data_IF_658549413508
#
_entry.id   IF_658549413508
#
_cell.length_a   1.000
_cell.length_b   1.000
_cell.length_c   1.000
_cell.angle_alpha   90.00
_cell.angle_beta   90.00
_cell.angle_gamma   90.00
#
_symmetry.space_group_name_H-M   'P 1'
#
loop_
_entity.id
_entity.type
_entity.pdbx_description
1 polymer ?
#
# COMPACT_ATOMS: atom_id res chain seq x y z
N UNK A 1 28.89 -38.70 10.74
CA UNK A 1 27.74 -37.43 11.83
C UNK A 1 27.44 -36.41 10.86
N UNK A 2 26.45 -36.76 10.31
CA UNK A 2 26.05 -35.35 9.49
C UNK A 2 25.25 -34.57 10.55
N UNK A 3 25.72 -33.03 11.27
CA UNK A 3 25.48 -32.09 11.81
C UNK A 3 23.94 -31.37 11.35
N UNK A 4 22.83 -31.71 11.68
CA UNK A 4 21.80 -31.22 11.31
C UNK A 4 21.34 -29.65 11.82
N UNK A 5 22.17 -28.40 11.28
CA UNK A 5 21.85 -27.28 12.41
C UNK A 5 20.51 -26.99 12.29
N UNK A 6 20.02 -27.05 13.31
CA UNK A 6 18.60 -26.58 13.51
C UNK A 6 18.63 -25.00 13.20
N UNK A 7 18.34 -24.48 12.15
CA UNK A 7 18.36 -22.64 12.62
C UNK A 7 16.93 -22.75 13.20
N UNK A 8 17.01 -21.85 14.05
CA UNK A 8 16.13 -21.11 15.05
C UNK A 8 15.26 -20.51 14.02
N UNK A 9 13.60 -20.32 13.64
CA UNK A 9 12.99 -19.25 12.84
C UNK A 9 13.56 -18.09 13.59
N UNK A 10 14.49 -16.86 13.01
CA UNK A 10 14.54 -15.35 13.57
C UNK A 10 12.92 -14.87 14.18
N UNK A 11 12.88 -14.90 15.08
CA UNK A 11 11.59 -14.19 16.03
C UNK A 11 11.41 -12.64 14.80
N UNK A 12 10.14 -12.59 14.43
CA UNK A 12 9.31 -11.34 13.74
C UNK A 12 10.26 -10.15 15.06
N UNK A 13 10.30 -8.97 14.11
CA UNK A 13 11.18 -8.24 15.15
C UNK A 13 9.74 -7.26 15.52
N UNK A 14 9.58 -6.88 16.90
CA UNK A 14 8.44 -6.18 17.23
C UNK A 14 8.95 -4.64 16.67
N UNK A 15 7.95 -3.66 16.36
CA UNK A 15 8.40 -2.43 15.97
C UNK A 15 7.02 -1.46 16.22
N UNK A 16 6.36 -1.68 16.54
CA UNK A 16 5.40 -1.23 17.15
C UNK A 16 4.04 -1.80 17.98
N UNK A 17 2.92 -1.05 17.94
CA UNK A 17 1.52 -2.11 17.85
C UNK A 17 0.31 -1.20 17.41
N UNK A 18 -0.57 -2.26 17.68
CA UNK A 18 -1.70 -1.78 17.55
C UNK A 18 -3.10 -2.14 18.51
N UNK A 19 -4.07 -1.67 18.17
CA UNK A 19 -5.25 -1.20 19.37
C UNK A 19 -6.45 -1.97 18.36
N UNK A 20 -7.56 -2.91 19.10
CA UNK A 20 -8.19 -3.37 18.36
C UNK A 20 -9.54 -2.64 18.74
N UNK A 21 -11.17 -3.02 18.27
CA UNK A 21 -12.20 -2.17 18.43
C UNK A 21 -12.56 -2.51 20.24
N UNK A 22 -11.82 -3.36 20.57
CA UNK A 22 -12.20 -3.52 21.79
C UNK A 22 -10.98 -3.45 22.93
N UNK A 23 -10.25 -2.37 22.17
CA UNK A 23 -9.41 -1.67 23.44
C UNK A 23 -7.94 -2.88 23.55
N UNK A 24 -7.98 -3.62 22.73
CA UNK A 24 -6.71 -4.90 23.35
C UNK A 24 -5.44 -4.43 22.41
N UNK A 25 -4.63 -4.73 22.76
CA UNK A 25 -2.91 -4.52 22.36
C UNK A 25 -2.45 -5.81 21.38
N UNK A 26 -2.00 -5.66 20.37
CA UNK A 26 -1.49 -6.89 19.27
C UNK A 26 -0.21 -5.97 18.67
N UNK A 27 1.13 -7.22 18.84
CA UNK A 27 2.68 -6.37 18.32
C UNK A 27 1.94 -6.15 17.14
N UNK A 28 2.80 -5.25 16.33
CA UNK A 28 3.21 -5.37 14.44
C UNK A 28 4.40 -5.17 14.43
N UNK A 29 4.67 -6.28 13.74
CA UNK A 29 5.86 -6.85 13.39
C UNK A 29 6.11 -6.70 11.76
N UNK A 30 7.38 -7.31 11.55
CA UNK A 30 7.94 -7.08 10.31
C UNK A 30 7.57 -8.26 10.35
N UNK A 31 7.47 -9.10 9.04
CA UNK A 31 7.24 -10.28 8.58
C UNK A 31 7.47 -10.80 7.25
N UNK A 32 7.42 -9.53 6.35
CA UNK A 32 7.70 -9.69 4.85
C UNK A 32 7.96 -8.36 4.23
N UNK A 33 8.80 -8.33 3.51
CA UNK A 33 9.14 -7.22 2.74
C UNK A 33 8.44 -7.55 1.14
N UNK A 34 7.87 -6.43 1.27
CA UNK A 34 6.49 -6.25 0.14
C UNK A 34 6.25 -4.79 -0.73
N UNK A 35 7.50 -4.43 -0.31
CA UNK A 35 7.86 -2.84 -0.80
C UNK A 35 7.92 -3.12 -2.55
N UNK A 36 8.36 -3.70 -3.08
CA UNK A 36 8.63 -4.07 -4.57
C UNK A 36 7.47 -4.24 -5.01
N UNK A 37 6.09 -4.62 -4.37
CA UNK A 37 4.77 -4.78 -5.27
C UNK A 37 4.09 -3.63 -4.92
N UNK A 38 4.70 -2.53 -4.19
CA UNK A 38 3.89 -1.35 -4.19
C UNK A 38 4.95 -0.83 -5.22
N UNK A 39 5.78 -0.67 -4.93
CA UNK A 39 6.92 0.37 -5.98
C UNK A 39 6.59 0.15 -7.45
N UNK A 40 6.20 -0.97 -7.76
CA UNK A 40 5.59 -1.89 -9.21
C UNK A 40 4.26 -1.35 -9.65
N UNK A 41 3.41 -1.19 -8.52
CA UNK A 41 2.16 -0.11 -8.62
C UNK A 41 2.09 0.95 -9.03
N UNK A 42 2.96 1.90 -8.28
CA UNK A 42 3.68 3.29 -8.46
C UNK A 42 3.83 3.01 -9.60
N UNK A 43 4.91 2.68 -9.88
CA UNK A 43 5.80 2.93 -11.45
C UNK A 43 3.98 2.60 -12.43
N UNK A 44 3.32 1.32 -12.22
CA UNK A 44 2.35 1.51 -13.11
C UNK A 44 1.35 3.06 -13.13
N UNK A 45 1.18 3.13 -12.15
CA UNK A 45 0.43 4.61 -12.12
C UNK A 45 1.12 5.71 -13.17
N UNK A 46 2.45 6.09 -12.73
CA UNK A 46 3.38 6.90 -13.29
C UNK A 46 3.63 6.66 -14.84
N UNK A 47 3.45 5.30 -15.00
CA UNK A 47 3.61 4.93 -16.48
C UNK A 47 1.90 5.33 -17.51
N UNK A 48 0.96 4.94 -16.27
CA UNK A 48 -0.32 4.87 -17.42
C UNK A 48 -0.71 3.55 -17.74
N UNK A 49 -0.22 2.65 -17.23
CA UNK A 49 -0.38 1.31 -17.73
C UNK A 49 -2.13 0.73 -16.69
N UNK A 50 -2.47 1.24 -17.25
CA UNK A 50 -4.04 0.57 -16.54
C UNK A 50 -4.59 -0.85 -16.58
N UNK A 51 -3.96 -1.33 -17.56
CA UNK A 51 -3.95 -2.73 -17.39
C UNK A 51 -3.32 -3.51 -16.59
N UNK A 52 -2.09 -3.28 -16.14
CA UNK A 52 -1.24 -3.56 -14.94
C UNK A 52 -1.89 -3.19 -13.64
N UNK A 53 -2.03 -1.67 -13.67
CA UNK A 53 -2.91 -1.38 -12.52
C UNK A 53 -4.34 -2.55 -12.17
N UNK A 54 -5.40 -2.79 -12.82
CA UNK A 54 -6.00 -3.66 -13.16
C UNK A 54 -5.51 -4.79 -12.35
N UNK A 55 -4.27 -5.28 -13.14
CA UNK A 55 -3.70 -6.54 -12.91
C UNK A 55 -3.54 -6.78 -11.07
N UNK A 56 -2.69 -5.75 -10.33
CA UNK A 56 -2.67 -5.78 -9.41
C UNK A 56 -3.13 -5.37 -8.26
N UNK A 57 -4.46 -4.96 -8.61
CA UNK A 57 -5.62 -4.61 -7.51
C UNK A 57 -6.31 -6.10 -7.22
N UNK A 58 -6.80 -6.34 -6.00
CA UNK A 58 -7.85 -7.35 -6.09
C UNK A 58 -9.02 -6.60 -6.13
N UNK A 59 -9.56 -7.53 -6.58
CA UNK A 59 -11.16 -7.51 -7.49
C UNK A 59 -12.49 -6.33 -6.64
N UNK A 60 -12.06 -6.39 -5.04
CA UNK A 60 -12.31 -6.04 -3.69
C UNK A 60 -11.91 -4.57 -3.35
N UNK A 61 -10.61 -3.97 -4.04
CA UNK A 61 -9.88 -3.21 -3.24
C UNK A 61 -11.05 -2.13 -2.96
N UNK A 62 -10.62 -1.52 -1.81
CA UNK A 62 -11.27 -0.39 -1.57
C UNK A 62 -10.24 0.85 -1.10
N UNK A 63 -10.33 2.21 -1.84
CA UNK A 63 -9.48 3.34 -1.47
C UNK A 63 -10.19 4.24 -1.22
N UNK A 64 -9.53 4.87 -0.24
CA UNK A 64 -10.04 6.08 0.75
C UNK A 64 -8.71 7.43 0.14
N UNK A 65 -9.62 8.08 -0.97
CA UNK A 65 -8.55 9.39 -1.23
C UNK A 65 -8.72 10.28 -0.25
N UNK A 66 -7.53 11.08 -0.40
CA UNK A 66 -7.17 12.44 0.73
C UNK A 66 -8.10 13.59 0.58
N UNK A 67 -9.38 13.80 -0.38
CA UNK A 67 -10.43 14.64 -0.25
C UNK A 67 -11.81 13.84 0.16
N UNK A 68 -11.47 12.67 1.23
CA UNK A 68 -12.84 11.75 1.41
C UNK A 68 -13.70 10.75 0.32
N UNK A 69 -12.60 10.67 -0.94
CA UNK A 69 -13.42 9.94 -2.01
C UNK A 69 -13.30 8.65 -1.55
N UNK A 70 -14.61 7.62 -1.71
CA UNK A 70 -14.27 6.66 -1.42
C UNK A 70 -14.55 5.59 -2.53
N UNK A 71 -14.04 4.48 -2.78
CA UNK A 71 -13.84 3.78 -4.20
C UNK A 71 -13.77 2.14 -3.73
N UNK A 72 -15.03 1.63 -4.33
CA UNK A 72 -14.86 0.05 -4.27
C UNK A 72 -15.08 -0.51 -5.40
N UNK A 73 -13.99 -1.54 -5.15
CA UNK A 73 -13.91 -2.10 -6.56
C UNK A 73 -12.58 -2.21 -7.84
N UNK A 74 -11.85 -3.01 -8.34
CA UNK A 74 -10.84 -2.65 -9.35
C UNK A 74 -11.26 -2.12 -10.51
N UNK A 75 -12.64 -2.31 -11.21
CA UNK A 75 -13.09 -1.64 -12.23
C UNK A 75 -13.19 0.27 -11.92
N UNK A 76 -14.25 0.21 -10.90
CA UNK A 76 -13.76 1.65 -10.39
C UNK A 76 -12.41 2.73 -9.98
N UNK A 77 -12.03 2.20 -9.23
CA UNK A 77 -10.45 2.33 -8.75
C UNK A 77 -9.77 2.42 -10.59
N UNK A 78 -9.63 1.89 -11.31
CA UNK A 78 -8.75 2.38 -12.31
C UNK A 78 -9.47 3.67 -13.23
N UNK A 79 -11.12 2.77 -13.05
CA UNK A 79 -11.79 4.58 -14.15
C UNK A 79 -11.37 5.78 -13.02
N UNK A 80 -11.66 6.17 -12.44
CA UNK A 80 -10.66 6.89 -10.86
C UNK A 80 -9.48 7.82 -11.51
N UNK A 81 -8.81 6.32 -11.37
CA UNK A 81 -7.50 6.49 -11.38
C UNK A 81 -7.27 7.81 -12.85
N UNK A 82 -7.97 6.47 -14.12
CA UNK A 82 -7.85 7.72 -14.95
C UNK A 82 -7.95 9.17 -15.49
N UNK A 83 -9.24 9.48 -14.99
CA UNK A 83 -10.25 10.48 -14.69
C UNK A 83 -9.31 11.77 -14.20
N UNK A 84 -8.35 11.13 -13.19
CA UNK A 84 -7.71 11.66 -11.98
C UNK A 84 -6.17 12.21 -12.60
N UNK A 85 -5.67 11.09 -13.61
CA UNK A 85 -4.53 11.44 -14.51
C UNK A 85 -4.89 12.83 -15.19
N UNK A 86 -6.18 12.15 -16.36
CA UNK A 86 -6.24 12.95 -16.96
C UNK A 86 -6.45 14.69 -16.50
N UNK A 87 -7.09 14.72 -15.42
CA UNK A 87 -7.56 15.92 -14.88
C UNK A 87 -5.96 16.98 -14.14
N UNK A 88 -5.13 16.48 -14.02
CA UNK A 88 -4.07 16.41 -13.13
C UNK A 88 -2.76 16.44 -13.63
N UNK A 89 -2.26 15.70 -14.30
CA UNK A 89 -1.24 14.60 -14.90
C UNK A 89 -0.06 14.57 -13.71
N UNK A 90 -1.12 14.34 -12.46
CA UNK A 90 0.04 13.33 -11.46
C UNK A 90 0.85 12.50 -11.56
N UNK A 91 1.74 12.57 -11.13
CA UNK A 91 2.91 11.78 -10.85
C UNK A 91 3.28 11.74 -9.42
N UNK A 92 3.59 10.19 -9.02
CA UNK A 92 4.17 10.09 -7.90
C UNK A 92 5.80 9.83 -7.15
N UNK A 93 6.58 10.44 -6.86
CA UNK A 93 7.71 10.08 -6.79
C UNK A 93 8.10 9.54 -5.33
N UNK A 94 8.24 8.22 -5.46
CA UNK A 94 8.44 7.50 -4.12
C UNK A 94 9.69 8.21 -2.94
N UNK A 95 9.58 8.34 -1.40
CA UNK A 95 10.45 8.62 -1.19
C UNK A 95 11.30 7.47 0.01
N UNK A 96 10.26 7.07 0.70
CA UNK A 96 9.90 6.46 1.91
C UNK A 96 9.36 5.38 2.13
N UNK A 97 9.43 3.86 2.75
CA UNK A 97 8.60 2.51 2.81
C UNK A 97 9.13 2.03 4.22
N UNK A 98 7.97 2.07 4.64
CA UNK A 98 7.81 1.03 6.08
C UNK A 98 6.99 -0.45 5.69
N UNK A 99 7.63 -1.56 5.58
CA UNK A 99 6.72 -2.88 5.81
C UNK A 99 6.51 -3.30 7.01
N UNK A 100 5.22 -3.54 7.19
CA UNK A 100 4.63 -3.92 9.11
C UNK A 100 3.36 -4.82 8.55
N UNK A 101 3.57 -5.66 9.52
CA UNK A 101 2.37 -6.41 9.77
C UNK A 101 1.40 -6.46 10.92
N UNK A 102 0.46 -6.17 10.89
CA UNK A 102 -0.41 -6.31 12.34
C UNK A 102 -2.00 -7.18 12.25
N UNK A 103 -2.26 -7.02 13.25
CA UNK A 103 -3.88 -7.48 13.35
C UNK A 103 -4.68 -6.59 13.24
N UNK A 104 -5.82 -7.00 12.38
CA UNK A 104 -6.83 -6.41 11.57
C UNK A 104 -8.02 -5.84 12.75
N UNK A 105 -8.00 -4.76 13.03
CA UNK A 105 -9.37 -4.21 14.16
C UNK A 105 -10.55 -5.17 14.73
N UNK A 106 -10.59 -5.37 13.83
CA UNK A 106 -11.90 -6.72 13.74
C UNK A 106 -11.40 -8.21 14.24
N UNK A 107 -9.68 -8.44 14.48
CA UNK A 107 -9.43 -9.73 15.12
C UNK A 107 -9.38 -10.76 13.98
N UNK A 108 -10.09 -10.56 12.73
CA UNK A 108 -10.03 -11.38 11.62
C UNK A 108 -8.54 -11.98 10.65
N UNK A 109 -7.72 -11.54 11.17
CA UNK A 109 -6.68 -12.27 11.10
C UNK A 109 -5.42 -10.93 11.08
N UNK A 110 -4.17 -11.47 10.74
CA UNK A 110 -3.00 -10.50 10.39
C UNK A 110 -3.07 -10.08 8.64
N UNK A 111 -2.55 -9.01 8.32
CA UNK A 111 -3.13 -8.03 6.94
C UNK A 111 -1.16 -7.64 7.02
N UNK A 112 -0.87 -7.91 6.11
CA UNK A 112 0.63 -7.20 5.42
C UNK A 112 0.43 -5.19 4.88
N UNK A 113 1.56 -4.43 5.81
CA UNK A 113 0.69 -3.33 5.25
C UNK A 113 2.13 -2.68 4.39
N UNK A 114 2.59 -2.06 3.63
CA UNK A 114 3.44 -0.61 3.26
C UNK A 114 2.60 0.57 4.02
N UNK A 115 3.53 1.19 4.80
CA UNK A 115 2.69 2.45 4.58
C UNK A 115 4.42 3.28 3.95
N UNK A 116 4.01 4.34 3.33
CA UNK A 116 5.09 4.82 2.30
C UNK A 116 4.57 6.72 2.39
N UNK A 117 5.84 7.02 1.97
CA UNK A 117 5.97 9.28 1.56
C UNK A 117 6.29 8.58 0.40
N UNK A 118 5.40 9.64 -0.21
CA UNK A 118 5.71 10.02 -1.54
C UNK A 118 5.10 12.08 -1.79
N UNK A 119 6.45 12.29 -2.91
CA UNK A 119 6.05 13.76 -3.36
C UNK A 119 4.90 13.56 -4.43
N UNK A 120 4.11 14.20 -4.45
CA UNK A 120 3.05 14.21 -5.40
C UNK A 120 3.30 15.65 -6.25
N UNK A 121 3.11 15.39 -7.60
CA UNK A 121 3.31 16.61 -8.33
C UNK A 121 2.12 16.65 -9.33
N UNK A 122 1.57 17.78 -9.70
CA UNK A 122 -0.39 17.87 -10.42
C UNK A 122 0.22 19.08 -11.05
N UNK A 123 0.16 18.67 -12.44
CA UNK A 123 0.04 19.88 -13.16
C UNK A 123 -1.31 19.84 -14.37
N UNK A 124 -1.60 20.99 -13.65
CA UNK A 124 -3.28 21.88 -14.28
C UNK A 124 -2.82 23.10 -15.26
N UNK A 125 -3.41 23.28 -16.15
CA UNK A 125 -3.28 24.91 -17.22
C UNK A 125 -1.61 24.85 -17.27
N UNK A 126 -0.67 23.93 -17.49
CA UNK A 126 0.76 24.34 -17.06
C UNK A 126 1.05 24.46 -15.83
N UNK A 127 0.71 24.77 -15.07
CA UNK A 127 0.86 25.21 -13.55
C UNK A 127 1.40 23.98 -12.82
N UNK A 128 2.72 23.80 -12.41
CA UNK A 128 3.32 22.79 -11.35
C UNK A 128 2.51 22.85 -9.94
N UNK A 129 1.76 21.90 -9.44
CA UNK A 129 1.96 21.94 -7.92
C UNK A 129 2.45 20.91 -7.01
N UNK A 130 2.95 21.09 -5.93
CA UNK A 130 3.96 19.81 -5.12
C UNK A 130 3.31 19.75 -4.03
N UNK A 131 3.36 18.77 -3.02
CA UNK A 131 2.65 18.34 -1.77
C UNK A 131 3.23 16.50 -1.25
N UNK A 132 3.16 16.50 -0.17
CA UNK A 132 3.72 15.60 0.01
C UNK A 132 2.47 14.77 0.55
N UNK A 133 2.54 13.14 0.64
CA UNK A 133 1.23 11.95 0.98
C UNK A 133 1.98 10.95 1.51
N UNK A 134 1.35 10.42 2.55
CA UNK A 134 1.56 9.10 3.28
C UNK A 134 0.72 8.16 2.66
N UNK A 135 0.89 7.05 2.51
CA UNK A 135 0.26 6.29 1.84
C UNK A 135 0.38 5.00 2.89
N UNK A 136 -0.84 3.98 3.03
CA UNK A 136 -0.86 2.72 3.63
C UNK A 136 -2.06 1.79 3.14
N UNK A 137 -1.55 0.83 2.25
CA UNK A 137 -2.10 0.09 1.76
C UNK A 137 -1.84 -1.72 2.02
N UNK A 138 -2.79 -2.56 2.20
CA UNK A 138 -2.91 -3.57 2.15
C UNK A 138 -2.50 -4.40 1.13
N UNK A 139 -1.03 -5.35 1.12
CA UNK A 139 -0.77 -5.99 0.16
C UNK A 139 -0.88 -7.77 0.55
N UNK A 140 -1.99 -8.50 0.14
CA UNK A 140 -2.42 -9.75 0.38
C UNK A 140 -2.61 -10.61 -0.63
N UNK A 141 -0.97 -11.62 -0.81
CA UNK A 141 -1.28 -12.83 -1.89
C UNK A 141 -0.84 -11.56 -3.38
N UNK A 142 0.17 -10.97 -3.15
CA UNK A 142 0.75 -10.16 -4.19
C UNK A 142 -0.46 -8.95 -5.03
N UNK A 143 -1.47 -8.69 -4.25
CA UNK A 143 -2.63 -7.82 -4.25
C UNK A 143 -2.92 -6.70 -3.53
N UNK A 144 -3.28 -5.61 -4.08
CA UNK A 144 -3.50 -4.05 -3.44
C UNK A 144 -5.02 -4.54 -3.41
#
# INVERSE_FOLDING_TARGET
>A
MISTSCETPESSKVIGFSINNDGERSDITIEADISDIWLAYIDAHNERDYAKIAEMNSEDIKVWGPAGQYIEGNQAHVEFVKEWVQATDVKWTPQWFINNSGENPDSSGVNNYVTSGHQMTFTVDGEETIFYQVHDAVISEGKI
#
